data_IF_124027554431
#
_entry.id   IF_124027554431
#
_cell.length_a   1.000
_cell.length_b   1.000
_cell.length_c   1.000
_cell.angle_alpha   90.00
_cell.angle_beta   90.00
_cell.angle_gamma   90.00
#
_symmetry.space_group_name_H-M   'P 1'
#
loop_
_entity.id
_entity.type
_entity.pdbx_description
1 polymer ?
#
# COMPACT_ATOMS: atom_id res chain seq x y z
N UNK A 1 21.43 29.70 46.04
CA UNK A 1 22.35 28.97 45.27
C UNK A 1 21.65 28.26 44.47
N UNK A 2 22.32 28.79 43.75
CA UNK A 2 22.48 28.79 41.97
C UNK A 2 23.46 27.03 41.92
N UNK A 3 22.40 26.38 41.04
CA UNK A 3 23.46 25.48 40.09
C UNK A 3 22.78 25.51 38.74
N UNK A 4 23.76 26.04 37.54
CA UNK A 4 23.02 26.09 36.10
C UNK A 4 23.47 24.97 36.09
N UNK A 5 23.05 23.99 34.55
CA UNK A 5 23.84 23.88 33.47
C UNK A 5 23.27 23.86 32.20
N UNK A 6 24.07 24.52 31.41
CA UNK A 6 23.30 24.85 30.20
C UNK A 6 23.85 23.88 29.17
N UNK A 7 22.98 23.93 28.17
CA UNK A 7 22.76 23.04 27.05
C UNK A 7 22.22 24.32 26.19
N UNK A 8 23.13 24.85 25.14
CA UNK A 8 22.94 25.86 24.12
C UNK A 8 23.53 25.05 23.13
N UNK A 9 22.66 24.85 21.55
CA UNK A 9 23.08 25.19 20.25
C UNK A 9 21.46 25.04 19.75
N UNK A 10 21.11 26.30 19.44
CA UNK A 10 21.14 26.82 18.27
C UNK A 10 20.59 25.56 16.87
N UNK A 11 19.30 25.53 16.93
CA UNK A 11 18.78 26.24 15.31
C UNK A 11 17.61 26.76 15.07
N UNK A 12 17.39 28.18 15.33
CA UNK A 12 16.32 28.90 14.60
C UNK A 12 15.83 28.53 12.93
N UNK A 13 15.54 27.58 12.72
CA UNK A 13 14.50 27.15 12.24
C UNK A 13 13.20 27.71 12.10
N UNK A 14 12.85 29.17 12.05
CA UNK A 14 11.77 30.39 11.97
C UNK A 14 11.00 29.38 10.10
N UNK A 15 10.64 28.56 10.62
CA UNK A 15 9.95 27.93 9.23
C UNK A 15 8.78 28.86 9.31
N UNK A 16 8.72 30.29 8.84
CA UNK A 16 7.69 30.70 8.58
C UNK A 16 6.44 29.61 7.28
N UNK A 17 5.52 29.09 8.10
CA UNK A 17 4.49 28.62 8.13
C UNK A 17 3.27 29.27 6.67
N UNK A 18 3.72 29.59 5.33
CA UNK A 18 3.87 30.11 4.30
C UNK A 18 2.37 29.11 3.88
N UNK A 19 1.05 29.51 4.35
CA UNK A 19 0.26 29.16 4.17
C UNK A 19 -0.23 29.42 2.99
N UNK A 20 0.22 28.63 1.99
CA UNK A 20 -0.45 28.90 0.72
C UNK A 20 -1.87 28.42 0.41
N UNK A 21 -3.17 29.49 0.70
CA UNK A 21 -4.01 29.40 0.58
C UNK A 21 -3.98 28.77 -1.65
N UNK A 22 -4.72 27.52 -1.47
CA UNK A 22 -4.87 26.90 -2.88
C UNK A 22 -6.03 28.13 -3.77
N UNK A 23 -6.14 28.80 -3.85
CA UNK A 23 -6.27 29.15 -4.71
C UNK A 23 -7.61 28.01 -6.11
N UNK A 24 -8.77 28.62 -5.52
CA UNK A 24 -9.88 27.14 -6.49
C UNK A 24 -9.17 27.93 -8.27
N UNK A 25 -9.11 27.03 -8.99
CA UNK A 25 -8.84 27.04 -10.26
C UNK A 25 -10.24 27.78 -10.89
N UNK A 26 -9.45 29.20 -11.44
CA UNK A 26 -10.90 29.70 -12.08
C UNK A 26 -11.95 28.76 -12.69
N UNK A 27 -13.28 29.10 -13.30
CA UNK A 27 -14.51 28.54 -13.57
C UNK A 27 -14.26 28.60 -15.06
N UNK A 28 -13.26 29.09 -15.76
CA UNK A 28 -12.99 29.46 -17.20
C UNK A 28 -12.23 28.68 -17.68
N UNK A 29 -11.76 27.73 -17.10
CA UNK A 29 -10.91 26.90 -18.05
C UNK A 29 -9.62 26.63 -18.05
N UNK A 30 -9.32 28.27 -17.82
CA UNK A 30 -7.67 28.87 -18.32
C UNK A 30 -6.54 28.65 -17.43
N UNK A 31 -5.20 27.91 -17.89
CA UNK A 31 -4.16 28.20 -16.96
C UNK A 31 -3.95 29.40 -16.49
N UNK A 32 -4.44 29.62 -14.80
CA UNK A 32 -3.38 30.57 -14.24
C UNK A 32 -2.04 31.30 -14.19
N UNK A 33 -1.17 30.69 -14.93
CA UNK A 33 0.19 30.65 -15.16
C UNK A 33 -0.04 31.39 -16.38
N UNK A 34 -0.63 30.77 -17.42
CA UNK A 34 -0.69 31.69 -18.85
C UNK A 34 -1.44 33.10 -18.95
N UNK A 35 -2.42 33.10 -17.80
CA UNK A 35 -3.09 34.05 -17.81
C UNK A 35 -2.09 35.17 -16.85
N UNK A 36 -0.84 34.75 -15.95
CA UNK A 36 -0.35 35.70 -15.69
C UNK A 36 0.87 36.29 -16.49
N UNK A 37 0.88 35.26 -17.14
CA UNK A 37 2.35 35.36 -18.14
C UNK A 37 1.56 36.41 -19.52
N UNK A 38 0.04 36.09 -19.61
CA UNK A 38 -0.43 37.33 -20.33
C UNK A 38 -0.25 38.91 -19.75
N UNK A 39 -0.81 38.67 -18.59
CA UNK A 39 -0.86 40.03 -18.12
C UNK A 39 0.17 40.74 -17.78
N UNK A 40 1.80 39.83 -17.72
CA UNK A 40 2.89 40.06 -17.47
C UNK A 40 3.56 41.14 -18.74
N UNK A 41 3.29 40.55 -19.95
CA UNK A 41 3.40 40.71 -21.30
C UNK A 41 2.85 42.11 -21.61
N UNK A 42 1.64 42.19 -20.98
CA UNK A 42 0.78 43.33 -21.80
C UNK A 42 1.21 44.67 -20.68
N UNK A 43 1.66 44.41 -19.55
CA UNK A 43 2.15 45.49 -18.51
C UNK A 43 3.19 45.67 -19.36
N UNK A 44 4.10 45.05 -19.91
CA UNK A 44 5.31 45.47 -20.11
C UNK A 44 5.15 45.96 -21.58
N UNK A 45 4.54 45.58 -22.26
CA UNK A 45 3.89 46.36 -23.57
C UNK A 45 3.59 47.54 -23.35
N UNK A 46 3.05 47.92 -22.19
CA UNK A 46 1.71 49.16 -21.92
C UNK A 46 3.40 49.68 -21.36
N UNK A 47 4.23 49.51 -20.47
CA UNK A 47 5.15 50.50 -19.91
C UNK A 47 6.25 50.68 -21.01
N UNK A 48 6.53 49.83 -22.25
CA UNK A 48 7.20 50.10 -23.71
C UNK A 48 6.60 51.17 -24.57
N UNK A 49 5.21 51.26 -24.33
CA UNK A 49 4.63 52.27 -25.24
C UNK A 49 4.28 54.06 -24.47
N UNK A 50 4.44 53.99 -22.44
CA UNK A 50 4.37 55.32 -21.97
C UNK A 50 4.99 56.29 -21.56
N UNK A 51 6.31 55.03 -21.46
CA UNK A 51 7.83 56.27 -21.54
C UNK A 51 8.95 56.02 -21.87
N UNK A 52 9.34 56.79 -23.21
CA UNK A 52 10.44 56.89 -23.63
C UNK A 52 11.23 58.17 -22.66
N UNK A 53 11.03 58.26 -21.53
CA UNK A 53 11.79 59.30 -20.82
C UNK A 53 12.74 58.50 -20.15
N UNK A 54 14.19 58.50 -20.71
CA UNK A 54 15.63 57.79 -20.47
C UNK A 54 16.06 58.56 -18.85
N UNK A 55 15.72 57.54 -17.84
CA UNK A 55 15.77 57.44 -16.50
C UNK A 55 16.78 55.73 -16.31
N UNK A 56 17.63 55.56 -15.59
CA UNK A 56 18.32 54.26 -15.54
C UNK A 56 17.34 53.45 -14.83
N UNK A 57 16.14 53.75 -14.00
CA UNK A 57 15.29 53.36 -12.96
C UNK A 57 14.20 52.44 -13.63
N UNK A 58 14.02 53.53 -15.29
CA UNK A 58 13.14 52.19 -15.65
C UNK A 58 13.86 50.96 -17.24
N UNK A 59 14.90 51.39 -17.24
CA UNK A 59 15.86 50.25 -17.49
C UNK A 59 15.86 49.41 -16.71
N UNK A 60 15.81 49.32 -15.33
CA UNK A 60 15.93 48.27 -14.28
C UNK A 60 15.07 47.63 -14.32
N UNK A 61 13.60 48.54 -13.94
CA UNK A 61 12.14 47.53 -13.65
C UNK A 61 12.01 46.57 -15.10
N UNK A 62 12.10 47.16 -16.70
CA UNK A 62 12.24 46.34 -17.34
C UNK A 62 13.15 44.73 -17.91
N UNK A 63 14.29 44.71 -16.64
CA UNK A 63 15.22 43.76 -16.40
C UNK A 63 14.80 43.10 -15.68
N UNK A 64 14.33 43.60 -14.51
CA UNK A 64 13.02 42.52 -13.66
C UNK A 64 11.96 42.15 -14.19
N UNK A 65 11.25 42.71 -15.17
CA UNK A 65 10.16 41.85 -15.88
C UNK A 65 10.49 41.01 -16.86
N UNK A 66 12.10 41.40 -17.81
CA UNK A 66 11.97 40.25 -18.48
C UNK A 66 12.60 39.08 -17.79
N UNK A 67 13.40 39.13 -16.70
CA UNK A 67 13.72 37.79 -15.79
C UNK A 67 12.76 36.96 -15.30
N UNK A 68 11.46 37.80 -14.33
CA UNK A 68 10.60 37.52 -14.27
C UNK A 68 10.17 36.26 -15.32
N UNK A 69 9.72 36.82 -16.47
CA UNK A 69 9.31 36.26 -17.30
C UNK A 69 9.87 34.82 -18.08
N UNK A 70 11.16 34.55 -17.53
CA UNK A 70 12.62 33.94 -18.24
C UNK A 70 12.21 33.03 -17.62
N UNK A 71 12.11 33.19 -15.64
CA UNK A 71 12.23 31.99 -14.32
C UNK A 71 10.54 31.83 -14.76
N UNK A 72 9.34 32.26 -14.86
CA UNK A 72 8.11 31.96 -15.24
C UNK A 72 8.34 30.49 -15.89
N UNK A 73 8.72 30.66 -17.28
CA UNK A 73 8.96 29.71 -18.43
C UNK A 73 9.92 28.66 -18.01
N UNK A 74 11.15 28.90 -17.47
CA UNK A 74 11.55 27.48 -16.86
C UNK A 74 10.79 27.04 -15.56
N UNK A 75 9.99 27.65 -15.04
CA UNK A 75 9.16 26.96 -14.04
C UNK A 75 7.85 25.75 -14.56
N UNK A 76 6.61 26.74 -15.78
CA UNK A 76 6.19 25.97 -16.86
C UNK A 76 6.80 24.79 -17.49
N UNK A 77 7.75 24.94 -17.97
CA UNK A 77 8.75 23.66 -18.34
C UNK A 77 9.04 22.70 -17.48
N UNK A 78 8.92 23.02 -16.10
CA UNK A 78 9.71 22.22 -15.29
C UNK A 78 8.45 21.36 -14.95
N UNK A 79 7.41 21.97 -14.62
CA UNK A 79 5.80 21.55 -14.46
C UNK A 79 5.57 20.82 -15.51
N UNK A 80 5.50 20.67 -16.89
CA UNK A 80 5.29 19.57 -17.67
C UNK A 80 6.48 18.48 -17.55
N UNK A 81 7.35 18.97 -16.97
CA UNK A 81 8.15 17.51 -16.87
C UNK A 81 7.61 16.62 -15.83
N UNK A 82 7.51 17.03 -14.26
CA UNK A 82 7.20 16.61 -13.59
C UNK A 82 5.57 16.15 -13.57
N UNK A 83 4.58 16.43 -14.23
CA UNK A 83 3.25 15.92 -14.53
C UNK A 83 3.72 14.54 -15.61
N UNK A 84 4.57 14.87 -16.41
CA UNK A 84 5.09 13.52 -17.25
C UNK A 84 5.52 12.50 -16.26
N UNK A 85 6.80 13.08 -15.73
CA UNK A 85 7.10 12.02 -14.62
C UNK A 85 5.18 11.32 -13.65
N UNK A 86 4.83 12.22 -13.31
CA UNK A 86 3.96 11.73 -12.21
C UNK A 86 2.99 10.81 -12.98
N UNK A 87 2.61 10.93 -14.26
CA UNK A 87 1.93 10.26 -15.31
C UNK A 87 2.33 8.45 -15.50
N UNK A 88 3.66 8.65 -15.57
CA UNK A 88 4.66 7.55 -16.08
C UNK A 88 4.86 6.69 -14.86
N UNK A 89 5.31 7.05 -13.30
CA UNK A 89 4.74 7.02 -11.87
C UNK A 89 3.96 6.51 -11.54
N UNK A 90 2.64 6.77 -11.94
CA UNK A 90 1.55 6.09 -11.60
C UNK A 90 1.26 4.64 -12.62
N UNK A 91 1.19 5.45 -14.19
CA UNK A 91 1.29 3.59 -14.90
C UNK A 91 1.76 2.75 -14.12
N UNK A 92 3.40 2.84 -13.93
CA UNK A 92 4.32 1.64 -12.97
C UNK A 92 3.56 1.52 -12.04
N UNK A 93 2.71 2.25 -11.07
CA UNK A 93 2.48 1.75 -9.65
C UNK A 93 1.17 1.21 -10.21
N UNK A 94 0.31 1.76 -11.23
CA UNK A 94 -0.57 0.60 -11.45
C UNK A 94 -0.16 -1.00 -12.65
N UNK A 95 0.60 -1.26 -12.87
CA UNK A 95 1.50 -2.01 -13.38
C UNK A 95 1.85 -2.50 -12.49
N UNK A 96 2.89 -2.60 -11.07
CA UNK A 96 3.35 -3.02 -10.24
C UNK A 96 1.91 -3.75 -9.29
N UNK A 97 0.86 -2.97 -8.84
CA UNK A 97 0.11 -3.11 -8.41
C UNK A 97 -1.12 -4.26 -8.89
N UNK A 98 -1.40 -4.24 -9.86
CA UNK A 98 -1.92 -4.71 -10.83
C UNK A 98 -1.31 -6.49 -10.89
N UNK A 99 -0.22 -6.53 -10.76
CA UNK A 99 0.60 -7.99 -11.32
C UNK A 99 0.27 -9.10 -10.43
N UNK A 100 0.41 -8.48 -8.56
CA UNK A 100 -0.12 -9.18 -7.69
C UNK A 100 -1.13 -9.75 -7.38
N UNK A 101 -2.12 -8.86 -7.75
CA UNK A 101 -3.66 -9.10 -7.98
C UNK A 101 -3.92 -10.01 -8.90
N UNK A 102 -3.92 -10.10 -9.84
CA UNK A 102 -3.75 -11.29 -11.19
C UNK A 102 -3.41 -12.02 -11.26
N UNK A 103 -1.80 -12.10 -10.31
CA UNK A 103 -1.38 -13.57 -9.85
C UNK A 103 -2.31 -14.12 -8.95
N UNK A 104 -2.43 -13.29 -8.04
CA UNK A 104 -3.45 -13.96 -7.11
C UNK A 104 -5.15 -14.35 -7.18
N UNK A 105 -5.53 -13.89 -8.45
CA UNK A 105 -6.53 -14.44 -8.93
C UNK A 105 -6.68 -15.49 -9.63
N UNK A 106 -5.67 -16.02 -10.42
CA UNK A 106 -5.54 -17.32 -10.60
C UNK A 106 -4.94 -18.09 -9.39
N UNK A 107 -4.43 -17.97 -8.27
CA UNK A 107 -4.61 -18.78 -7.27
C UNK A 107 -6.18 -19.38 -6.70
N UNK A 108 -6.75 -18.18 -6.36
CA UNK A 108 -8.03 -18.11 -6.36
C UNK A 108 -9.16 -19.02 -7.19
N UNK A 109 -8.85 -19.02 -8.39
CA UNK A 109 -9.39 -19.43 -9.41
C UNK A 109 -8.93 -21.19 -9.35
N UNK A 110 -7.25 -21.51 -9.22
CA UNK A 110 -7.26 -22.70 -8.71
C UNK A 110 -7.87 -23.11 -7.61
N UNK A 111 -7.62 -22.66 -6.37
CA UNK A 111 -8.53 -23.23 -4.83
C UNK A 111 -9.93 -24.23 -5.48
N UNK A 112 -10.61 -22.64 -6.15
CA UNK A 112 -12.27 -23.43 -6.82
C UNK A 112 -12.32 -24.29 -7.42
N UNK A 113 -11.60 -24.62 -8.78
CA UNK A 113 -11.24 -25.76 -9.09
C UNK A 113 -11.36 -27.17 -8.28
N UNK A 114 -10.13 -26.66 -7.71
CA UNK A 114 -9.94 -27.85 -6.56
C UNK A 114 -11.07 -28.28 -5.83
N UNK A 115 -11.99 -27.19 -5.04
CA UNK A 115 -13.11 -27.69 -4.14
C UNK A 115 -14.26 -27.95 -4.84
N UNK A 116 -14.66 -27.58 -5.92
CA UNK A 116 -15.30 -27.86 -6.95
C UNK A 116 -15.77 -29.55 -7.19
N UNK A 117 -14.23 -29.98 -8.01
CA UNK A 117 -13.93 -31.17 -8.47
C UNK A 117 -13.63 -32.37 -7.15
N UNK A 118 -13.84 -31.85 -5.69
CA UNK A 118 -13.53 -32.65 -4.26
C UNK A 118 -12.28 -33.44 -4.81
N UNK A 119 -11.34 -33.01 -5.79
CA UNK A 119 -9.90 -33.92 -5.78
C UNK A 119 -9.47 -33.38 -4.79
N UNK A 120 -9.30 -33.91 -3.64
CA UNK A 120 -8.01 -33.91 -2.71
C UNK A 120 -6.55 -34.01 -3.16
N UNK A 121 -6.57 -34.21 -4.65
CA UNK A 121 -5.52 -34.14 -5.03
C UNK A 121 -4.76 -32.70 -4.58
N UNK A 122 -4.81 -32.40 -3.30
CA UNK A 122 -4.11 -30.83 -2.75
C UNK A 122 -3.21 -30.31 -4.15
N UNK A 123 -3.61 -29.07 -4.16
CA UNK A 123 -3.02 -28.17 -5.20
C UNK A 123 -1.76 -28.96 -5.86
N UNK A 124 -1.76 -29.66 -7.06
CA UNK A 124 -0.31 -29.89 -7.37
C UNK A 124 -0.05 -28.54 -7.99
N UNK A 125 0.75 -27.79 -6.90
CA UNK A 125 2.00 -26.46 -7.04
C UNK A 125 2.97 -26.83 -7.97
N UNK A 126 2.30 -26.93 -8.94
CA UNK A 126 3.67 -27.28 -10.52
C UNK A 126 3.71 -25.99 -10.77
N UNK A 127 4.49 -25.34 -9.96
CA UNK A 127 5.35 -23.92 -10.58
C UNK A 127 4.66 -22.90 -11.23
N UNK A 128 3.98 -22.17 -10.09
CA UNK A 128 3.56 -20.91 -10.17
C UNK A 128 5.09 -20.27 -9.92
N UNK A 129 5.72 -19.61 -10.63
CA UNK A 129 7.18 -18.91 -10.67
C UNK A 129 7.83 -18.76 -9.26
N UNK A 130 9.14 -19.28 -8.77
CA UNK A 130 9.62 -19.04 -7.41
C UNK A 130 9.06 -18.11 -6.48
N UNK A 131 7.65 -18.30 -6.38
CA UNK A 131 6.92 -17.55 -4.94
C UNK A 131 6.39 -18.63 -4.56
N UNK A 132 6.88 -19.21 -3.94
CA UNK A 132 6.94 -20.41 -2.31
C UNK A 132 5.38 -20.29 -2.81
N UNK A 133 4.48 -21.01 -3.25
CA UNK A 133 2.77 -21.08 -2.96
C UNK A 133 2.67 -21.14 -1.60
N UNK A 134 2.29 -20.65 -0.78
CA UNK A 134 1.26 -20.12 0.67
C UNK A 134 0.15 -20.76 0.26
N UNK A 135 -0.18 -21.37 0.45
CA UNK A 135 -1.69 -21.54 0.22
C UNK A 135 -2.69 -20.78 1.12
N UNK A 136 -2.12 -19.73 2.38
CA UNK A 136 -2.79 -18.88 2.84
C UNK A 136 -1.93 -17.17 2.12
N UNK A 137 -2.69 -16.22 2.02
CA UNK A 137 -2.14 -14.78 1.83
C UNK A 137 -4.02 -14.40 1.96
N UNK A 138 -4.22 -14.11 3.15
CA UNK A 138 -5.70 -13.23 3.58
C UNK A 138 -5.89 -12.08 3.08
N UNK A 139 -4.71 -11.30 3.38
CA UNK A 139 -4.72 -9.91 2.59
C UNK A 139 -4.69 -9.53 1.07
N UNK A 140 -4.26 -10.23 0.60
CA UNK A 140 -3.96 -10.86 -0.72
C UNK A 140 -5.11 -11.22 -1.70
N UNK A 141 -6.10 -12.74 -0.95
CA UNK A 141 -6.77 -12.43 -0.80
C UNK A 141 -8.69 -11.86 -1.18
N UNK A 142 -7.95 -11.25 0.06
CA UNK A 142 -9.29 -10.26 0.38
C UNK A 142 -9.29 -8.87 -0.61
N UNK A 143 -7.87 -8.30 -1.29
CA UNK A 143 -7.91 -7.55 -2.14
C UNK A 143 -8.20 -7.73 -3.27
N UNK A 144 -7.84 -9.12 -3.71
CA UNK A 144 -7.94 -9.69 -5.04
C UNK A 144 -9.31 -10.17 -5.38
N UNK A 145 -10.46 -10.49 -4.20
CA UNK A 145 -11.96 -10.53 -4.22
C UNK A 145 -12.50 -9.12 -4.45
N UNK A 146 -12.15 -8.09 -3.73
CA UNK A 146 -12.70 -6.74 -4.05
C UNK A 146 -12.74 -6.35 -5.02
N UNK A 147 -10.95 -5.97 -5.75
CA UNK A 147 -11.01 -6.14 -7.00
C UNK A 147 -11.90 -6.96 -8.15
N UNK A 148 -12.19 -8.37 -8.12
CA UNK A 148 -13.37 -9.04 -8.65
C UNK A 148 -14.40 -8.84 -8.59
N UNK A 149 -14.95 -8.19 -7.39
CA UNK A 149 -16.54 -7.46 -7.12
C UNK A 149 -16.49 -6.78 -7.88
N UNK A 150 -15.48 -5.86 -8.27
CA UNK A 150 -15.96 -4.96 -9.54
C UNK A 150 -15.92 -5.28 -10.73
N UNK A 151 -15.30 -6.49 -11.43
CA UNK A 151 -15.48 -6.78 -12.65
C UNK A 151 -16.72 -8.03 -12.90
N UNK A 152 -16.31 -8.85 -11.73
CA UNK A 152 -17.48 -10.21 -11.99
C UNK A 152 -18.11 -10.45 -11.19
N UNK A 153 -19.45 -11.24 -11.86
CA UNK A 153 -20.72 -11.57 -10.60
C UNK A 153 -20.33 -13.06 -9.87
N UNK A 154 -18.77 -13.35 -10.63
CA UNK A 154 -18.53 -14.56 -9.46
C UNK A 154 -18.30 -14.08 -7.78
N UNK A 155 -17.92 -12.74 -7.57
CA UNK A 155 -17.35 -12.53 -6.38
C UNK A 155 -18.04 -13.44 -5.15
N UNK A 156 -18.91 -13.60 -4.85
CA UNK A 156 -19.82 -14.97 -4.44
C UNK A 156 -18.91 -15.60 -3.80
N UNK A 157 -19.10 -16.38 -5.33
CA UNK A 157 -18.56 -17.81 -5.31
C UNK A 157 -17.15 -17.66 -4.54
N UNK A 158 -16.32 -16.82 -4.73
CA UNK A 158 -14.77 -16.24 -3.86
C UNK A 158 -14.51 -16.40 -2.65
N UNK A 159 -16.13 -15.47 -2.20
CA UNK A 159 -16.20 -15.01 -0.74
C UNK A 159 -16.81 -16.72 0.02
N UNK A 160 -17.01 -17.69 -0.75
CA UNK A 160 -17.52 -18.61 0.02
C UNK A 160 -16.45 -19.42 0.11
N UNK A 161 -15.39 -19.22 -0.90
CA UNK A 161 -14.42 -20.59 -1.33
C UNK A 161 -13.10 -19.56 -0.11
N UNK A 162 -13.07 -18.06 0.19
CA UNK A 162 -12.50 -17.48 1.39
C UNK A 162 -12.76 -18.18 2.68
N UNK A 163 -14.31 -18.36 3.06
CA UNK A 163 -14.71 -19.00 4.32
C UNK A 163 -14.20 -19.76 4.48
N UNK A 164 -14.57 -21.48 3.40
CA UNK A 164 -13.92 -22.30 3.66
C UNK A 164 -12.25 -22.55 3.77
N UNK A 165 -11.04 -21.54 3.00
CA UNK A 165 -9.73 -21.60 3.66
C UNK A 165 -9.59 -21.26 4.64
N UNK A 166 -10.19 -19.80 5.21
CA UNK A 166 -9.48 -19.54 6.23
C UNK A 166 -10.74 -19.35 7.48
N UNK A 167 -11.62 -20.34 7.58
CA UNK A 167 -12.77 -20.58 8.31
C UNK A 167 -13.37 -18.99 8.70
N UNK A 168 -13.27 -17.84 8.57
CA UNK A 168 -14.49 -16.24 8.90
C UNK A 168 -14.65 -16.15 7.80
N UNK A 169 -16.00 -15.63 7.99
CA UNK A 169 -17.07 -15.11 6.77
C UNK A 169 -15.65 -13.83 5.76
N UNK A 170 -15.91 -13.70 4.99
CA UNK A 170 -15.09 -12.72 3.56
C UNK A 170 -15.34 -11.14 4.46
N UNK A 171 -16.82 -10.74 4.51
CA UNK A 171 -17.20 -9.55 5.05
C UNK A 171 -16.76 -9.18 6.44
N UNK A 172 -16.68 -10.06 7.60
CA UNK A 172 -15.99 -10.26 8.59
C UNK A 172 -14.31 -9.86 8.88
N UNK A 173 -13.68 -10.90 7.94
CA UNK A 173 -12.48 -10.45 7.64
C UNK A 173 -12.05 -9.47 6.82
N UNK A 174 -12.76 -8.48 6.03
CA UNK A 174 -12.79 -7.12 5.35
C UNK A 174 -12.45 -6.19 6.53
N UNK A 175 -13.36 -6.33 7.39
CA UNK A 175 -13.24 -5.24 8.38
C UNK A 175 -12.07 -5.67 9.73
N UNK A 176 -11.80 -7.14 10.19
CA UNK A 176 -11.19 -6.96 10.92
C UNK A 176 -9.88 -7.03 10.79
N UNK A 177 -9.18 -8.05 9.40
CA UNK A 177 -7.94 -8.21 9.15
C UNK A 177 -6.91 -7.34 9.28
N UNK A 178 -7.53 -5.92 8.58
CA UNK A 178 -6.12 -4.83 8.65
C UNK A 178 -6.36 -3.99 9.86
N UNK A 179 -6.77 -4.46 11.05
CA UNK A 179 -6.27 -4.09 12.11
C UNK A 179 -5.95 -5.00 12.88
N UNK A 180 -5.67 -5.99 12.84
CA UNK A 180 -5.38 -7.41 13.38
C UNK A 180 -3.12 -7.03 13.66
N UNK A 181 -2.96 -7.55 14.53
CA UNK A 181 -1.40 -8.16 14.74
C UNK A 181 -1.14 -8.93 13.53
N UNK A 182 0.23 -8.57 12.68
CA UNK A 182 0.46 -9.87 11.03
C UNK A 182 0.35 -11.49 11.92
N UNK A 183 0.90 -11.29 13.08
CA UNK A 183 1.05 -12.65 14.17
C UNK A 183 -0.19 -13.64 13.86
N UNK A 184 -1.14 -12.73 14.05
CA UNK A 184 -3.01 -13.34 14.01
C UNK A 184 -2.64 -13.73 12.07
N UNK A 185 -2.70 -12.98 11.15
CA UNK A 185 -3.01 -12.61 9.87
C UNK A 185 -1.73 -14.09 9.34
N UNK A 186 -0.55 -14.38 9.90
CA UNK A 186 0.19 -15.59 9.34
C UNK A 186 -0.45 -16.53 9.86
N UNK A 187 -1.12 -16.86 11.25
CA UNK A 187 -2.00 -18.25 11.48
C UNK A 187 -2.88 -18.73 11.08
N UNK A 188 -3.73 -17.38 10.06
CA UNK A 188 -4.58 -17.60 9.28
C UNK A 188 -4.19 -18.38 8.05
N UNK A 189 -3.07 -17.80 7.14
CA UNK A 189 -2.24 -18.26 6.43
C UNK A 189 -1.93 -19.33 6.76
N UNK A 190 -1.00 -19.84 7.46
CA UNK A 190 -0.55 -21.33 7.83
C UNK A 190 -1.34 -22.24 7.51
N UNK A 191 -2.63 -21.90 8.60
CA UNK A 191 -3.70 -22.97 8.76
C UNK A 191 -3.95 -23.17 7.16
N UNK A 192 -4.53 -22.36 6.08
CA UNK A 192 -5.09 -22.42 5.05
C UNK A 192 -4.06 -23.29 4.35
N UNK A 193 -2.83 -23.08 4.16
CA UNK A 193 -1.57 -23.64 4.11
C UNK A 193 -1.26 -25.30 3.86
N UNK A 194 -1.81 -25.65 5.29
CA UNK A 194 -1.38 -26.74 5.97
C UNK A 194 -2.73 -27.74 5.20
N UNK A 195 -3.93 -26.96 4.86
CA UNK A 195 -5.60 -27.69 4.41
C UNK A 195 -5.09 -27.74 2.80
N UNK A 196 -4.59 -26.90 2.38
CA UNK A 196 -5.01 -26.67 1.00
C UNK A 196 -3.43 -27.43 0.05
N UNK A 197 -2.09 -27.37 1.07
CA UNK A 197 -1.29 -27.85 -0.44
C UNK A 197 -0.89 -29.36 0.43
N UNK A 198 -0.38 -29.73 -0.44
CA UNK A 198 -0.67 -31.69 -0.56
C UNK A 198 0.87 -31.76 0.32
N UNK A 199 1.62 -31.57 0.11
CA UNK A 199 2.88 -31.55 0.83
C UNK A 199 2.87 -31.48 2.00
N UNK A 200 2.33 -31.07 2.96
CA UNK A 200 1.25 -31.07 4.36
C UNK A 200 0.91 -32.24 4.92
N UNK A 201 0.00 -33.08 4.22
CA UNK A 201 -0.71 -33.99 4.50
C UNK A 201 0.02 -35.20 5.08
N UNK A 202 1.43 -35.47 4.92
CA UNK A 202 1.85 -36.82 5.13
C UNK A 202 3.18 -36.30 6.13
N UNK A 203 2.86 -34.72 6.72
CA UNK A 203 3.88 -34.37 8.26
C UNK A 203 3.46 -34.43 9.34
N UNK A 204 4.50 -34.79 10.15
CA UNK A 204 3.96 -35.45 11.54
C UNK A 204 3.73 -34.06 12.57
N UNK A 205 4.37 -32.87 11.98
CA UNK A 205 4.04 -31.84 12.33
C UNK A 205 2.84 -31.29 12.30
N UNK A 206 1.78 -31.45 11.36
CA UNK A 206 0.84 -30.73 10.62
C UNK A 206 -0.23 -30.88 11.90
N UNK A 207 -0.54 -31.84 12.84
CA UNK A 207 -1.23 -31.48 14.07
C UNK A 207 -1.14 -30.36 14.23
N UNK A 208 0.29 -30.86 15.07
CA UNK A 208 0.56 -29.49 16.15
C UNK A 208 0.96 -28.33 15.54
N UNK A 209 1.17 -27.93 14.14
CA UNK A 209 1.13 -26.79 13.87
C UNK A 209 -0.49 -25.66 13.74
N UNK A 210 -1.07 -27.20 13.36
CA UNK A 210 -2.87 -26.85 12.87
C UNK A 210 -3.45 -26.83 14.49
N UNK A 211 -3.55 -27.00 15.29
CA UNK A 211 -3.64 -26.87 16.54
C UNK A 211 -3.03 -25.05 16.96
N UNK A 212 -1.94 -24.96 16.96
CA UNK A 212 -1.14 -24.09 17.26
C UNK A 212 -1.96 -22.26 16.51
N UNK A 213 -2.40 -22.76 15.68
CA UNK A 213 -2.88 -21.80 14.87
C UNK A 213 -4.28 -21.70 14.78
N UNK A 214 -5.05 -22.90 15.42
CA UNK A 214 -6.22 -22.55 15.71
C UNK A 214 -6.40 -22.16 17.05
N UNK A 215 -5.75 -22.61 17.95
CA UNK A 215 -5.78 -21.66 19.06
C UNK A 215 -5.72 -20.18 19.12
N UNK A 216 -4.91 -19.66 18.03
CA UNK A 216 -4.13 -18.58 17.61
C UNK A 216 -5.44 -17.63 17.64
N UNK A 217 -5.93 -18.58 16.76
CA UNK A 217 -7.30 -17.78 15.77
C UNK A 217 -8.45 -17.87 16.66
N UNK A 218 -8.39 -18.93 17.52
CA UNK A 218 -10.28 -18.74 18.52
C UNK A 218 -9.04 -17.07 19.44
N UNK A 219 -8.69 -17.54 19.49
CA UNK A 219 -8.30 -16.28 20.92
C UNK A 219 -7.93 -14.71 19.86
N UNK A 220 -8.15 -14.72 19.04
CA UNK A 220 -7.94 -13.87 17.99
C UNK A 220 -9.61 -13.13 17.65
N UNK A 221 -10.30 -14.16 17.76
CA UNK A 221 -11.66 -14.18 17.05
C UNK A 221 -12.44 -14.19 18.55
N UNK A 222 -12.15 -14.01 19.70
CA UNK A 222 -12.86 -13.54 20.41
C UNK A 222 -12.13 -12.47 21.34
N UNK A 223 -11.16 -12.16 20.95
CA UNK A 223 -10.74 -10.78 22.00
C UNK A 223 -10.64 -9.95 21.62
N UNK A 224 -10.71 -8.56 21.87
CA UNK A 224 -11.39 -7.44 21.45
C UNK A 224 -9.56 -6.58 20.41
N UNK A 225 -9.96 -6.26 19.89
CA UNK A 225 -8.73 -6.04 19.13
C UNK A 225 -7.75 -5.09 19.54
N UNK A 226 -8.06 -3.82 20.43
CA UNK A 226 -6.87 -3.49 20.95
C UNK A 226 -6.38 -4.09 22.29
N UNK A 227 -6.94 -5.53 22.61
CA UNK A 227 -6.04 -5.73 23.73
C UNK A 227 -5.32 -7.25 22.86
N UNK A 228 -5.76 -7.12 21.53
CA UNK A 228 -5.10 -8.53 20.90
C UNK A 228 -3.11 -8.18 21.05
N UNK A 229 -3.18 -7.20 20.44
CA UNK A 229 -1.78 -7.07 21.03
C UNK A 229 -0.84 -6.83 21.43
N UNK A 230 -1.07 -6.82 22.89
CA UNK A 230 -0.94 -7.35 24.58
C UNK A 230 -0.37 -8.89 24.39
N UNK A 231 -1.94 -9.61 23.82
CA UNK A 231 -1.47 -10.92 23.97
C UNK A 231 -0.57 -11.77 23.29
N UNK A 232 0.60 -11.02 22.29
CA UNK A 232 1.66 -11.20 21.65
C UNK A 232 3.15 -10.56 21.89
N UNK A 233 2.68 -9.91 23.10
CA UNK A 233 4.02 -8.83 23.39
C UNK A 233 4.88 -9.97 24.61
N UNK A 234 5.75 -9.47 25.70
CA UNK A 234 6.58 -10.01 26.60
C UNK A 234 5.54 -10.45 27.96
N UNK A 235 5.62 -11.81 28.24
CA UNK A 235 4.15 -12.28 28.95
C UNK A 235 3.03 -12.64 28.89
N UNK A 236 2.99 -12.31 27.17
CA UNK A 236 1.69 -12.94 26.45
C UNK A 236 1.39 -13.84 26.42
N UNK A 237 0.12 -14.52 26.47
CA UNK A 237 -0.21 -16.44 26.34
C UNK A 237 -0.08 -16.74 24.51
N UNK A 238 -0.60 -15.77 23.54
CA UNK A 238 0.00 -16.08 22.15
C UNK A 238 1.47 -15.83 21.60
N UNK A 239 2.54 -15.43 22.44
CA UNK A 239 3.61 -15.31 22.09
C UNK A 239 4.36 -16.30 21.75
N UNK A 240 4.56 -17.20 22.73
CA UNK A 240 5.39 -18.57 22.51
C UNK A 240 4.65 -19.59 21.68
N UNK A 241 3.15 -19.57 21.80
CA UNK A 241 2.95 -20.37 20.76
C UNK A 241 3.03 -19.95 19.42
N UNK A 242 2.80 -18.86 18.64
CA UNK A 242 2.88 -18.32 17.98
C UNK A 242 4.90 -18.74 17.49
N UNK A 243 5.58 -18.46 18.21
CA UNK A 243 7.02 -18.20 18.13
C UNK A 243 7.14 -20.22 17.65
N UNK A 244 6.60 -20.69 18.37
CA UNK A 244 6.72 -22.34 17.59
C UNK A 244 5.95 -23.05 17.00
N UNK A 245 5.00 -22.30 16.70
CA UNK A 245 3.75 -22.42 15.33
C UNK A 245 4.96 -22.21 14.09
N UNK A 246 4.91 -20.80 13.76
CA UNK A 246 5.74 -20.39 12.67
C UNK A 246 6.99 -20.75 12.39
N UNK A 247 8.13 -21.34 13.75
CA UNK A 247 9.05 -22.16 13.38
C UNK A 247 9.17 -23.87 13.04
N UNK A 248 8.17 -24.32 13.03
CA UNK A 248 7.73 -25.51 13.19
C UNK A 248 7.44 -25.43 11.50
N UNK A 249 6.73 -24.82 11.14
CA UNK A 249 6.29 -24.27 9.75
C UNK A 249 7.28 -23.64 8.84
N UNK A 250 8.18 -23.10 9.06
CA UNK A 250 9.12 -22.89 8.61
C UNK A 250 10.34 -23.99 8.34
N UNK A 251 10.68 -24.49 9.58
CA UNK A 251 11.47 -25.30 9.40
C UNK A 251 11.55 -27.02 9.12
N UNK A 252 10.44 -27.31 8.92
CA UNK A 252 9.94 -28.04 8.73
C UNK A 252 9.01 -28.16 7.05
N UNK A 253 8.77 -26.84 6.75
CA UNK A 253 8.32 -26.33 5.15
C UNK A 253 8.94 -26.89 4.19
N UNK A 254 10.36 -25.98 4.49
CA UNK A 254 11.51 -26.37 3.71
C UNK A 254 12.06 -27.37 2.95
N UNK A 255 11.67 -28.85 3.38
CA UNK A 255 12.51 -29.81 3.01
C UNK A 255 11.63 -30.73 1.79
N UNK A 256 11.23 -29.76 0.68
CA UNK A 256 10.80 -30.63 -0.19
C UNK A 256 11.97 -30.21 -1.77
N UNK A 257 13.11 -30.83 -1.30
CA UNK A 257 13.80 -31.04 -2.42
C UNK A 257 14.78 -32.85 -2.63
N UNK A 258 13.46 -33.39 -3.13
CA UNK A 258 14.10 -34.96 -3.52
C UNK A 258 13.28 -34.96 -4.63
#
# INVERSE_FOLDING_TARGET
MATDTIFDNSQNSTKASILYKRALPPEDGHDPLDRLLQSAQQQAYVEHSKKRLGNEEGFSVMDILKKIEDDMLEIKSSIKVIEGEHAVIKEELSYLTGRPIIQRWKVLDARRISYRNRLHKGIQTATIHDEIAYGGDMLGDIKTIQYVQDISSRSSEYKEDFHQAYGIPFDEALVKVPSWPHKVERAFDIRASLHDLHAWQARDSRSIIQQQATQIIEAALSTENDQLQARFQDGGDLQEIFIEMDLLFVTRGVYTRA
#
